data_IF_968438731788
#
_entry.id   IF_968438731788
#
_cell.length_a   1.000
_cell.length_b   1.000
_cell.length_c   1.000
_cell.angle_alpha   90.00
_cell.angle_beta   90.00
_cell.angle_gamma   90.00
#
_symmetry.space_group_name_H-M   'P 1'
#
loop_
_entity.id
_entity.type
_entity.pdbx_description
1 polymer ?
#
# COMPACT_ATOMS: atom_id res chain seq x y z
N UNK A 1 -26.76 -2.19 0.51
CA UNK A 1 -26.20 -3.67 0.65
C UNK A 1 -24.37 -3.36 1.15
N UNK A 2 -23.67 -4.14 1.08
CA UNK A 2 -22.30 -4.14 1.50
C UNK A 2 -21.55 -4.14 -0.15
N UNK A 3 -20.66 -3.05 -0.68
CA UNK A 3 -20.65 -3.36 -1.87
C UNK A 3 -19.69 -4.36 -1.99
N UNK A 4 -19.46 -5.24 -3.18
CA UNK A 4 -18.34 -7.05 -3.42
C UNK A 4 -17.42 -6.17 -3.94
N UNK A 5 -16.53 -6.85 -3.94
CA UNK A 5 -15.07 -6.66 -3.97
C UNK A 5 -14.50 -5.89 -5.48
N UNK A 6 -15.46 -7.27 -6.24
CA UNK A 6 -14.71 -6.32 -7.58
C UNK A 6 -16.00 -4.63 -7.99
N UNK A 7 -17.03 -4.76 -7.56
CA UNK A 7 -17.81 -3.07 -7.10
C UNK A 7 -16.73 -2.41 -6.57
N UNK A 8 -15.99 -3.04 -5.61
CA UNK A 8 -14.90 -1.61 -4.91
C UNK A 8 -13.77 -1.53 -5.66
N UNK A 9 -13.35 -2.51 -6.68
CA UNK A 9 -12.49 -2.16 -7.40
C UNK A 9 -13.44 -1.28 -8.18
N UNK A 10 -14.05 -1.67 -9.54
CA UNK A 10 -14.58 -0.69 -10.05
C UNK A 10 -14.71 0.62 -9.81
N UNK A 11 -15.52 1.10 -8.73
CA UNK A 11 -15.56 1.97 -7.74
C UNK A 11 -14.45 3.03 -7.80
N UNK A 12 -12.83 2.22 -7.41
CA UNK A 12 -11.79 2.74 -7.17
C UNK A 12 -11.58 3.11 -8.55
N UNK A 13 -11.40 2.26 -9.67
CA UNK A 13 -11.07 2.53 -10.98
C UNK A 13 -11.50 3.89 -11.50
N UNK A 14 -13.09 4.14 -11.56
CA UNK A 14 -13.70 5.76 -11.85
C UNK A 14 -13.12 6.63 -10.72
N UNK A 15 -12.67 6.10 -9.55
CA UNK A 15 -12.21 7.30 -8.59
C UNK A 15 -10.73 8.15 -9.21
N UNK A 16 -9.97 7.37 -9.70
CA UNK A 16 -8.62 6.89 -10.25
C UNK A 16 -8.34 7.66 -11.44
N UNK A 17 -9.37 7.32 -12.59
CA UNK A 17 -9.91 7.74 -13.45
C UNK A 17 -9.91 9.51 -13.41
N UNK A 18 -11.37 9.71 -12.07
CA UNK A 18 -11.65 11.23 -11.53
C UNK A 18 -10.08 12.14 -11.00
N UNK A 19 -9.62 11.85 -10.28
CA UNK A 19 -7.91 11.83 -9.92
C UNK A 19 -7.24 12.94 -11.05
N UNK A 20 -6.59 11.86 -11.59
CA UNK A 20 -6.02 11.94 -13.12
C UNK A 20 -4.66 12.73 -12.27
N UNK A 21 -3.68 13.38 -13.37
CA UNK A 21 -2.69 13.92 -12.65
C UNK A 21 -2.79 15.12 -13.06
N UNK A 22 -2.30 16.51 -11.96
CA UNK A 22 -2.08 17.70 -12.30
C UNK A 22 -0.73 18.13 -12.47
N UNK A 23 -0.52 19.07 -13.66
CA UNK A 23 0.81 20.15 -13.57
C UNK A 23 1.52 20.58 -12.17
N UNK A 24 0.34 20.64 -11.61
CA UNK A 24 0.82 21.80 -10.11
C UNK A 24 1.71 20.63 -9.42
N UNK A 25 1.05 19.18 -9.29
CA UNK A 25 1.38 18.36 -8.22
C UNK A 25 1.77 16.60 -8.81
N UNK A 26 2.75 17.21 -10.33
CA UNK A 26 3.23 15.84 -11.44
C UNK A 26 3.69 14.84 -10.38
N UNK A 27 4.66 14.84 -9.55
CA UNK A 27 5.33 13.86 -8.63
C UNK A 27 4.41 12.92 -7.76
N UNK A 28 3.40 14.10 -7.16
CA UNK A 28 2.83 13.59 -6.01
C UNK A 28 1.79 12.64 -6.51
N UNK A 29 1.36 13.13 -7.90
CA UNK A 29 -0.09 12.68 -8.46
C UNK A 29 0.59 11.13 -8.58
N UNK A 30 1.48 11.34 -9.46
CA UNK A 30 2.23 9.78 -10.19
C UNK A 30 2.24 9.00 -8.90
N UNK A 31 2.99 9.43 -7.58
CA UNK A 31 3.13 8.27 -6.81
C UNK A 31 1.88 8.04 -5.63
N UNK A 32 1.26 8.97 -6.18
CA UNK A 32 -0.56 8.32 -5.31
C UNK A 32 -1.29 7.30 -6.42
N UNK A 33 -1.28 7.70 -7.54
CA UNK A 33 -2.26 6.91 -8.92
C UNK A 33 -1.74 5.65 -8.82
N UNK A 34 0.04 5.06 -8.44
CA UNK A 34 0.50 4.12 -8.42
C UNK A 34 0.18 3.21 -7.39
N UNK A 35 -0.24 3.92 -6.50
CA UNK A 35 -0.07 2.78 -5.42
C UNK A 35 -2.00 2.91 -5.28
N UNK A 36 -2.28 3.39 -5.63
CA UNK A 36 -3.91 3.10 -6.45
C UNK A 36 -3.95 2.14 -6.92
N UNK A 37 -2.95 2.08 -8.16
CA UNK A 37 -2.94 0.81 -9.25
C UNK A 37 -2.20 -0.27 -8.65
N UNK A 38 -1.57 -0.26 -7.54
CA UNK A 38 -0.90 -1.85 -6.97
C UNK A 38 -1.47 -2.07 -6.41
N UNK A 39 -2.83 -1.48 -5.80
CA UNK A 39 -3.72 -1.89 -4.34
C UNK A 39 -5.21 -2.86 -5.45
N UNK A 40 -5.20 -1.95 -6.78
CA UNK A 40 -6.28 -2.40 -7.67
C UNK A 40 -5.62 -4.00 -8.07
N UNK A 41 -4.34 -3.95 -8.79
CA UNK A 41 -3.53 -4.78 -9.82
C UNK A 41 -3.23 -5.62 -8.22
N UNK A 42 -3.06 -5.90 -7.16
CA UNK A 42 -2.63 -7.19 -6.18
C UNK A 42 -4.48 -7.57 -5.65
N UNK A 43 -5.35 -6.46 -5.76
CA UNK A 43 -6.69 -7.03 -4.95
C UNK A 43 -7.31 -7.83 -6.42
N UNK A 44 -7.11 -7.76 -7.52
CA UNK A 44 -7.47 -8.58 -8.79
C UNK A 44 -6.89 -9.95 -8.38
N UNK A 45 -5.26 -9.74 -8.51
CA UNK A 45 -4.88 -11.27 -8.36
C UNK A 45 -4.87 -11.70 -7.36
N UNK A 46 -4.70 -11.58 -6.34
CA UNK A 46 -5.49 -12.23 -4.76
C UNK A 46 -6.94 -13.10 -5.08
N UNK A 47 -7.74 -12.62 -5.90
CA UNK A 47 -9.19 -13.11 -6.44
C UNK A 47 -9.01 -14.26 -7.15
N UNK A 48 -8.09 -14.09 -8.21
CA UNK A 48 -7.54 -14.74 -8.85
C UNK A 48 -6.64 -16.01 -8.81
N UNK A 49 -6.03 -15.61 -7.55
CA UNK A 49 -5.56 -16.94 -7.00
C UNK A 49 -6.32 -17.69 -5.40
N UNK A 50 -7.26 -17.10 -5.12
CA UNK A 50 -8.51 -17.38 -4.00
C UNK A 50 -8.86 -18.59 -4.94
N UNK A 51 -9.39 -18.47 -6.42
CA UNK A 51 -9.80 -19.42 -7.34
C UNK A 51 -9.28 -20.69 -7.77
N UNK A 52 -7.98 -20.36 -7.78
CA UNK A 52 -6.99 -21.29 -8.04
C UNK A 52 -6.57 -22.74 -7.33
N UNK A 53 -5.59 -23.47 -7.14
CA UNK A 53 -5.37 -24.79 -6.15
C UNK A 53 -4.79 -24.69 -5.11
N UNK A 54 -4.15 -23.16 -5.05
CA UNK A 54 -3.17 -22.81 -3.65
C UNK A 54 -3.74 -21.44 -3.30
N UNK A 55 -4.88 -21.62 -2.81
CA UNK A 55 -5.71 -20.07 -2.08
C UNK A 55 -4.70 -19.33 -1.49
N UNK A 56 -3.97 -20.16 -0.53
CA UNK A 56 -3.27 -19.28 0.67
C UNK A 56 -1.92 -18.28 0.07
N UNK A 57 -1.78 -18.81 -1.29
CA UNK A 57 -0.90 -17.53 -1.71
C UNK A 57 -1.71 -16.15 -2.34
N UNK A 58 -2.93 -16.21 -2.19
CA UNK A 58 -3.46 -14.85 -1.89
C UNK A 58 -3.23 -13.85 -1.16
N UNK A 59 -3.04 -14.30 0.51
CA UNK A 59 -2.15 -13.29 1.10
C UNK A 59 -0.76 -12.43 0.84
N UNK A 60 -0.01 -13.03 -0.42
CA UNK A 60 0.71 -12.16 -0.84
C UNK A 60 0.12 -10.76 -1.60
N UNK A 61 -0.86 -11.08 -1.93
CA UNK A 61 -1.16 -9.73 -2.76
C UNK A 61 -1.73 -9.48 -2.09
N UNK A 62 -2.91 -9.62 -0.34
CA UNK A 62 -3.15 -8.68 0.11
C UNK A 62 -2.19 -8.02 0.99
N UNK A 63 -1.52 -8.51 1.38
CA UNK A 63 -0.02 -7.95 1.98
C UNK A 63 -0.03 -6.65 1.28
N UNK A 64 0.19 -6.85 -0.48
CA UNK A 64 1.06 -5.72 -1.23
C UNK A 64 -0.82 -4.27 -0.85
N UNK A 65 -1.76 -5.25 -1.22
CA UNK A 65 -2.45 -4.54 -1.24
C UNK A 65 -3.20 -3.42 -0.26
N UNK A 66 -2.61 -4.14 0.94
CA UNK A 66 -2.23 -3.63 2.19
C UNK A 66 -1.15 -2.24 2.61
N UNK A 67 -0.29 -2.70 2.22
CA UNK A 67 0.94 -2.32 2.34
C UNK A 67 0.51 -0.69 1.54
N UNK A 68 0.47 -0.48 0.01
CA UNK A 68 -0.50 0.45 -0.59
C UNK A 68 -1.01 1.17 -0.26
N UNK A 69 -2.41 1.26 0.59
CA UNK A 69 -3.39 1.54 0.97
C UNK A 69 -2.98 1.95 1.96
N UNK A 70 -2.03 2.05 2.93
CA UNK A 70 -1.47 2.34 3.81
C UNK A 70 -0.67 3.27 3.64
N UNK A 71 0.41 3.32 3.00
CA UNK A 71 1.13 4.51 2.14
C UNK A 71 0.47 5.82 1.64
N UNK A 72 -0.55 5.03 0.91
CA UNK A 72 -1.28 5.96 -0.06
C UNK A 72 -2.25 6.84 0.85
N UNK A 73 -3.11 6.19 2.07
CA UNK A 73 -3.25 6.51 3.38
C UNK A 73 -2.60 8.08 4.16
N UNK A 74 -1.59 8.01 4.40
CA UNK A 74 -0.59 8.98 4.62
C UNK A 74 -0.18 10.24 3.66
N UNK A 75 0.45 9.88 2.26
CA UNK A 75 0.31 10.54 1.20
C UNK A 75 -0.97 11.21 0.83
N UNK A 76 -2.18 10.87 0.72
CA UNK A 76 -3.14 11.46 0.97
C UNK A 76 -3.66 12.54 1.90
N UNK A 77 -3.24 12.44 3.12
CA UNK A 77 -3.55 12.95 4.30
C UNK A 77 -2.49 14.02 4.46
N UNK A 78 -1.44 14.28 4.01
CA UNK A 78 -0.16 15.27 4.01
C UNK A 78 -0.62 15.91 3.83
N UNK A 79 -0.38 17.67 4.92
CA UNK A 79 -0.27 18.74 4.95
C UNK A 79 0.66 19.16 3.90
N UNK A 80 2.05 18.47 3.74
CA UNK A 80 3.19 18.68 3.31
C UNK A 80 3.17 17.47 1.79
N UNK A 81 2.29 17.52 1.01
CA UNK A 81 1.59 16.34 -0.16
C UNK A 81 2.58 16.33 -1.18
N UNK A 82 2.97 17.78 -1.58
CA UNK A 82 3.53 18.36 -2.78
C UNK A 82 5.18 17.59 -2.01
N UNK A 83 6.17 17.83 -1.33
CA UNK A 83 7.03 17.40 -0.71
C UNK A 83 6.96 15.71 -0.36
N UNK A 84 6.23 15.26 0.43
CA UNK A 84 6.17 13.96 0.63
C UNK A 84 5.61 13.21 -0.57
N UNK A 85 5.30 13.29 -1.61
CA UNK A 85 4.58 12.73 -3.01
C UNK A 85 5.86 13.03 -3.85
N UNK A 86 6.74 14.45 -3.81
CA UNK A 86 7.94 14.06 -4.51
C UNK A 86 8.94 12.88 -4.00
N UNK A 87 9.01 13.06 -2.76
CA UNK A 87 9.49 12.12 -1.89
C UNK A 87 9.22 10.37 -2.32
N UNK A 88 7.92 10.26 -2.26
CA UNK A 88 7.45 8.88 -2.46
C UNK A 88 7.60 8.19 -3.64
N UNK A 89 7.19 9.28 -4.68
CA UNK A 89 7.24 9.12 -6.06
C UNK A 89 9.22 8.76 -6.73
N UNK A 90 10.19 9.24 -6.16
CA UNK A 90 11.67 9.30 -6.43
C UNK A 90 11.92 8.21 -5.23
N UNK A 91 11.61 7.74 -4.17
CA UNK A 91 11.61 6.39 -3.68
C UNK A 91 11.37 5.17 -4.49
N UNK A 92 10.56 5.24 -5.24
CA UNK A 92 9.95 3.79 -5.95
C UNK A 92 11.01 3.66 -7.37
N UNK A 93 10.73 5.40 -7.84
CA UNK A 93 11.55 5.16 -8.88
C UNK A 93 13.13 4.69 -8.77
N UNK A 94 13.86 4.86 -7.54
CA UNK A 94 15.25 4.51 -6.79
C UNK A 94 15.13 3.08 -6.86
N UNK A 95 14.42 2.45 -6.37
CA UNK A 95 13.34 0.99 -6.10
C UNK A 95 13.73 0.09 -7.61
N UNK A 96 12.77 0.89 -8.72
CA UNK A 96 12.92 0.44 -9.68
C UNK A 96 14.19 0.36 -10.96
N UNK A 97 14.80 1.67 -10.33
CA UNK A 97 16.20 1.91 -11.00
C UNK A 97 17.02 1.02 -10.51
N UNK A 98 17.45 0.51 -9.40
CA UNK A 98 18.15 -0.76 -8.45
C UNK A 98 17.50 -2.23 -9.02
N UNK A 99 16.57 -2.26 -9.49
CA UNK A 99 16.22 -3.51 -9.96
C UNK A 99 16.78 -3.97 -11.72
N UNK A 100 16.22 -2.65 -12.76
CA UNK A 100 17.01 -2.77 -13.58
C UNK A 100 18.19 -2.69 -13.98
N UNK A 101 18.96 -2.27 -12.79
CA UNK A 101 20.97 -2.17 -12.78
C UNK A 101 21.32 -3.32 -12.57
N UNK A 102 20.64 -4.22 -11.84
CA UNK A 102 21.32 -5.64 -11.58
C UNK A 102 20.15 -6.80 -13.04
N UNK A 103 19.28 -6.17 -13.58
CA UNK A 103 18.83 -7.08 -14.98
C UNK A 103 20.26 -6.30 -15.75
N UNK A 104 21.13 -5.06 -15.93
CA UNK A 104 21.53 -4.58 -17.12
C UNK A 104 20.67 -3.80 -17.98
N UNK A 105 19.83 -3.85 -17.68
CA UNK A 105 18.99 -2.32 -18.71
C UNK A 105 19.64 -1.25 -19.02
N UNK A 106 19.99 -1.33 -20.07
CA UNK A 106 20.11 0.71 -20.41
C UNK A 106 18.79 1.35 -20.59
N UNK A 107 18.37 2.75 -19.64
CA UNK A 107 17.41 2.87 -19.94
C UNK A 107 17.63 4.58 -19.80
N UNK A 108 17.09 4.93 -21.04
CA UNK A 108 16.96 6.54 -20.61
C UNK A 108 16.29 7.05 -19.02
N UNK A 109 17.09 8.15 -18.43
CA UNK A 109 16.17 8.28 -16.78
C UNK A 109 14.74 9.25 -17.53
N UNK A 110 13.65 8.15 -17.59
CA UNK A 110 12.34 8.48 -17.19
C UNK A 110 12.18 9.94 -16.61
N UNK A 111 12.99 9.50 -14.94
CA UNK A 111 12.41 10.07 -14.18
C UNK A 111 13.49 11.99 -14.94
N UNK A 112 14.46 12.28 -15.52
CA UNK A 112 15.06 13.08 -15.68
C UNK A 112 13.98 13.68 -16.53
N UNK A 113 13.46 12.97 -17.96
CA UNK A 113 11.91 13.63 -18.34
C UNK A 113 10.75 14.38 -17.58
N UNK A 114 10.84 13.54 -16.75
CA UNK A 114 8.98 13.36 -15.88
C UNK A 114 9.72 15.09 -15.16
N UNK A 115 10.63 15.25 -14.79
CA UNK A 115 11.00 16.07 -14.14
C UNK A 115 11.27 17.25 -14.67
N UNK A 116 11.88 17.59 -16.32
CA UNK A 116 12.21 18.37 -17.21
C UNK A 116 10.58 18.86 -17.80
N UNK A 117 9.61 17.99 -17.90
CA UNK A 117 8.37 18.17 -18.17
C UNK A 117 7.57 18.95 -17.31
N UNK A 118 7.79 18.98 -15.94
CA UNK A 118 7.43 19.20 -14.81
C UNK A 118 8.22 21.17 -14.34
N UNK A 119 9.35 21.05 -14.48
CA UNK A 119 9.92 22.70 -14.64
C UNK A 119 9.71 23.36 -15.22
N UNK A 120 8.74 23.12 -16.78
CA UNK A 120 9.09 23.69 -17.82
C UNK A 120 7.65 24.31 -17.30
N UNK A 121 6.97 24.06 -16.56
CA UNK A 121 5.96 24.75 -16.21
C UNK A 121 5.73 25.50 -14.68
N UNK A 122 6.53 24.63 -13.89
CA UNK A 122 7.10 25.00 -12.41
C UNK A 122 8.38 25.24 -11.99
N UNK A 123 8.75 26.30 -11.89
CA UNK A 123 10.11 26.56 -12.35
C UNK A 123 11.21 26.09 -10.62
N UNK A 124 10.14 25.68 -9.68
CA UNK A 124 10.86 25.25 -8.25
C UNK A 124 10.86 23.81 -8.43
N UNK A 125 9.73 23.15 -9.40
CA UNK A 125 10.45 21.64 -9.33
C UNK A 125 11.47 21.35 -9.26
N UNK A 126 12.88 21.31 -10.20
CA UNK A 126 13.80 21.14 -9.78
C UNK A 126 14.48 21.29 -8.55
N UNK A 127 14.29 22.18 -7.94
CA UNK A 127 14.42 22.77 -6.35
C UNK A 127 14.00 21.55 -5.24
N UNK A 128 12.80 21.29 -5.70
CA UNK A 128 11.49 20.65 -4.43
C UNK A 128 12.35 19.02 -4.60
N UNK A 129 12.72 18.62 -6.01
CA UNK A 129 13.56 17.25 -6.05
C UNK A 129 14.48 16.81 -5.77
N UNK A 130 15.30 17.94 -5.80
CA UNK A 130 16.69 17.84 -5.17
C UNK A 130 16.49 18.07 -3.98
N UNK A 131 15.44 18.82 -3.15
CA UNK A 131 16.10 18.71 -1.43
C UNK A 131 15.27 17.58 -1.11
N UNK A 132 14.07 16.44 -1.60
CA UNK A 132 13.26 15.73 -1.50
C UNK A 132 14.33 14.65 -1.79
N UNK A 133 15.22 14.56 -2.61
CA UNK A 133 16.32 13.02 -2.96
C UNK A 133 17.33 13.68 -1.60
N UNK A 134 17.83 14.61 -1.57
CA UNK A 134 18.67 14.50 -0.51
C UNK A 134 18.00 14.14 1.11
N UNK A 135 16.44 14.75 1.15
CA UNK A 135 16.04 13.62 2.32
C UNK A 135 16.21 12.82 2.43
N UNK A 136 15.91 11.83 1.24
CA UNK A 136 15.59 9.89 0.88
C UNK A 136 17.23 9.97 1.30
N UNK A 137 17.86 9.91 0.45
CA UNK A 137 19.37 9.88 1.07
C UNK A 137 20.16 9.60 2.54
N UNK A 138 19.41 10.42 3.35
CA UNK A 138 19.36 10.63 5.07
C UNK A 138 18.76 9.77 5.74
N UNK A 139 18.13 9.54 5.35
CA UNK A 139 16.78 8.54 5.81
C UNK A 139 17.36 7.27 6.39
N UNK A 140 17.37 7.44 7.80
CA UNK A 140 17.69 6.15 8.36
C UNK A 140 16.60 5.64 9.40
N UNK A 141 15.90 4.58 8.43
CA UNK A 141 15.01 4.02 9.28
C UNK A 141 14.48 2.83 8.21
N UNK A 142 12.85 2.60 8.72
CA UNK A 142 12.44 1.41 7.93
C UNK A 142 12.21 1.72 6.71
N UNK A 143 12.46 0.53 5.16
CA UNK A 143 12.73 0.87 4.36
C UNK A 143 11.08 1.38 3.55
N UNK A 144 11.33 2.54 3.74
CA UNK A 144 9.67 3.47 3.07
C UNK A 144 10.10 4.44 3.06
N UNK A 145 9.31 4.89 1.86
CA UNK A 145 9.57 6.95 1.55
C UNK A 145 9.48 8.09 2.99
N UNK A 146 9.05 7.42 3.92
CA UNK A 146 8.95 8.50 5.65
C UNK A 146 10.06 8.53 6.22
N UNK A 147 10.69 7.40 6.30
CA UNK A 147 11.82 6.79 7.16
C UNK A 147 11.54 6.67 8.69
N UNK A 148 9.57 6.24 9.15
CA UNK A 148 9.48 6.24 10.28
C UNK A 148 8.71 5.14 10.10
N UNK A 149 8.11 4.94 11.19
CA UNK A 149 7.47 3.78 11.40
C UNK A 149 5.80 4.05 10.66
N UNK A 150 5.27 3.17 9.79
CA UNK A 150 4.34 3.35 8.98
C UNK A 150 3.10 3.36 9.95
N UNK A 151 2.78 2.54 10.66
CA UNK A 151 1.65 2.21 11.62
C UNK A 151 1.40 3.16 12.73
N UNK A 152 2.56 4.05 12.79
CA UNK A 152 2.45 5.78 13.87
C UNK A 152 1.53 6.78 12.52
N UNK A 153 2.14 6.88 11.31
CA UNK A 153 2.05 7.67 10.48
C UNK A 153 0.82 7.63 10.05
N UNK A 154 0.44 6.44 10.06
CA UNK A 154 -1.39 5.98 9.45
C UNK A 154 -2.36 6.26 10.53
N UNK A 155 -1.89 5.94 11.52
CA UNK A 155 -2.56 6.86 13.16
C UNK A 155 -2.94 8.08 12.56
N UNK A 156 -1.80 8.94 12.58
CA UNK A 156 -1.95 10.29 12.44
C UNK A 156 -2.94 10.14 11.14
N UNK A 157 -2.76 9.75 9.68
CA UNK A 157 -3.74 9.92 8.83
C UNK A 157 -4.79 9.41 9.29
N UNK A 158 -5.42 8.32 10.15
CA UNK A 158 -6.50 8.26 10.12
C UNK A 158 -7.24 9.52 11.11
N UNK A 159 -6.75 10.10 11.91
CA UNK A 159 -6.94 10.92 12.48
C UNK A 159 -7.34 12.52 11.89
N UNK A 160 -6.69 12.76 10.92
CA UNK A 160 -7.09 13.60 9.38
C UNK A 160 -8.34 12.98 8.96
N UNK A 161 -8.87 12.03 8.35
CA UNK A 161 -9.97 11.43 8.15
C UNK A 161 -10.88 11.42 9.24
N UNK A 162 -10.91 10.69 10.10
CA UNK A 162 -11.73 11.01 11.01
C UNK A 162 -12.72 12.23 11.09
N UNK A 163 -11.57 13.19 11.27
CA UNK A 163 -12.22 14.45 11.80
C UNK A 163 -12.73 15.19 10.32
N UNK A 164 -12.46 14.74 9.44
CA UNK A 164 -13.15 14.94 7.87
C UNK A 164 -14.21 15.02 7.74
N UNK A 165 -13.90 13.29 7.57
CA UNK A 165 -15.83 12.91 7.77
C UNK A 165 -16.60 12.80 9.08
N UNK A 166 -15.79 13.47 9.93
CA UNK A 166 -16.80 14.06 11.51
C UNK A 166 -17.23 12.46 11.86
N UNK A 167 -16.22 11.50 11.77
CA UNK A 167 -16.59 10.09 12.60
C UNK A 167 -15.40 9.67 13.72
N UNK A 168 -16.13 9.06 14.25
CA UNK A 168 -14.91 8.64 16.07
C UNK A 168 -13.57 8.01 14.74
N UNK A 169 -12.60 8.35 15.92
CA UNK A 169 -11.13 7.63 15.55
C UNK A 169 -11.11 6.03 16.08
N UNK A 170 -10.96 5.25 15.60
CA UNK A 170 -10.66 3.66 16.10
C UNK A 170 -9.54 3.61 16.92
N UNK A 171 -9.88 3.24 18.60
CA UNK A 171 -8.63 3.18 19.51
C UNK A 171 -7.69 1.77 19.33
N UNK A 172 -6.69 2.49 19.36
CA UNK A 172 -4.95 1.42 19.50
C UNK A 172 -4.81 1.06 18.30
N UNK A 173 -5.32 1.96 16.69
CA UNK A 173 -5.30 1.76 15.25
C UNK A 173 -3.87 1.44 15.07
N UNK A 174 -3.04 2.03 15.44
CA UNK A 174 -1.50 1.52 15.08
C UNK A 174 -1.16 0.19 15.73
N UNK A 175 -1.69 -0.55 17.05
CA UNK A 175 -1.01 -1.96 17.08
C UNK A 175 -2.09 -2.82 16.47
N UNK A 176 -3.59 -2.47 15.79
CA UNK A 176 -4.26 -3.34 15.10
C UNK A 176 -3.17 -3.09 13.30
N UNK A 177 -2.85 -2.62 13.29
CA UNK A 177 -2.17 -2.09 12.12
C UNK A 177 -0.85 -3.11 12.34
N UNK A 178 0.07 -3.18 13.34
CA UNK A 178 1.01 -3.75 13.28
C UNK A 178 0.40 -5.39 13.21
N UNK A 179 -0.26 -5.73 14.23
CA UNK A 179 -0.82 -6.70 14.16
C UNK A 179 -1.36 -7.46 12.89
N UNK A 180 -2.07 -6.70 12.17
CA UNK A 180 -2.50 -7.42 10.89
C UNK A 180 -1.11 -7.36 9.96
N UNK A 181 -0.20 -6.61 10.15
CA UNK A 181 0.72 -6.28 9.31
C UNK A 181 1.60 -7.70 9.67
N UNK A 182 2.05 -8.27 10.75
CA UNK A 182 2.50 -9.18 11.16
C UNK A 182 1.95 -10.71 10.45
N UNK A 183 0.25 -10.91 10.82
CA UNK A 183 -0.05 -11.76 10.50
C UNK A 183 -0.06 -11.58 8.48
N UNK A 184 -0.03 -10.76 7.89
CA UNK A 184 0.08 -10.80 6.65
C UNK A 184 1.84 -11.36 6.06
N UNK A 185 2.39 -10.91 7.12
CA UNK A 185 4.11 -10.83 6.80
C UNK A 185 4.16 -12.67 7.23
N UNK A 186 4.10 -13.07 8.30
CA UNK A 186 3.84 -15.20 8.37
C UNK A 186 3.25 -15.73 6.78
N UNK A 187 1.97 -15.21 6.30
CA UNK A 187 1.66 -15.62 5.11
C UNK A 187 2.64 -15.53 3.93
N UNK A 188 3.30 -14.74 4.19
CA UNK A 188 4.60 -14.26 2.63
C UNK A 188 5.80 -14.60 3.08
N UNK A 189 6.03 -14.71 3.92
CA UNK A 189 7.82 -15.41 3.63
C UNK A 189 8.01 -17.05 4.27
N UNK A 190 8.76 -17.53 3.86
CA UNK A 190 9.28 -19.07 3.67
C UNK A 190 8.92 -19.19 5.21
N UNK A 191 8.12 -20.19 5.82
CA UNK A 191 8.24 -20.04 7.03
C UNK A 191 7.85 -21.59 7.26
N UNK A 192 8.54 -22.41 8.04
CA UNK A 192 8.32 -23.84 9.10
C UNK A 192 6.25 -23.74 9.58
N UNK A 193 5.67 -23.77 8.28
CA UNK A 193 4.01 -23.81 8.59
C UNK A 193 3.81 -24.80 9.13
N UNK A 194 4.34 -25.71 10.40
CA UNK A 194 4.03 -26.37 10.87
C UNK A 194 3.11 -26.15 11.67
N UNK A 195 1.86 -26.11 12.22
CA UNK A 195 0.72 -25.88 13.29
C UNK A 195 0.11 -27.51 13.02
N UNK A 196 0.81 -28.32 14.66
CA UNK A 196 -0.09 -29.23 14.66
C UNK A 196 -1.17 -28.88 15.33
N UNK A 197 -2.15 -30.29 14.97
CA UNK A 197 -3.74 -29.55 15.62
C UNK A 197 -3.27 -30.83 16.60
N UNK A 198 -2.58 -31.96 16.56
CA UNK A 198 -2.95 -32.65 17.71
C UNK A 198 -0.89 -33.02 17.41
N UNK A 199 -0.92 -33.57 19.26
CA UNK A 199 0.74 -34.74 19.46
C UNK A 199 0.25 -35.25 20.45
N UNK A 200 0.50 -36.67 20.03
CA UNK A 200 0.85 -37.76 20.89
C UNK A 200 1.88 -38.69 20.56
N UNK A 201 2.17 -39.45 21.88
CA UNK A 201 3.14 -40.14 22.12
C UNK A 201 2.73 -41.69 22.15
N UNK A 202 3.02 -42.02 21.43
CA UNK A 202 2.83 -43.90 21.00
C UNK A 202 3.75 -44.27 22.42
N UNK A 203 3.18 -45.90 22.59
CA UNK A 203 3.67 -46.30 23.39
C UNK A 203 5.55 -47.70 23.44
N UNK A 204 5.63 -46.94 21.72
CA UNK A 204 7.30 -46.86 21.60
C UNK A 204 7.96 -45.71 21.87
N UNK A 205 7.28 -44.49 22.31
CA UNK A 205 7.90 -43.14 22.20
C UNK A 205 8.33 -42.77 21.47
N UNK A 206 7.81 -42.97 19.93
CA UNK A 206 7.20 -42.34 18.71
C UNK A 206 6.25 -41.09 18.85
N UNK A 207 6.13 -39.59 18.63
CA UNK A 207 5.76 -38.46 18.60
C UNK A 207 4.62 -38.45 17.32
N UNK A 208 3.53 -38.84 17.37
CA UNK A 208 2.65 -38.73 15.84
C UNK A 208 1.93 -37.15 16.25
N UNK A 209 2.49 -36.50 14.92
CA UNK A 209 1.96 -35.10 14.78
C UNK A 209 1.19 -34.90 13.89
N UNK A 210 -0.18 -34.34 14.13
CA UNK A 210 -1.71 -34.34 13.04
C UNK A 210 -1.22 -33.18 12.79
N UNK A 211 -0.42 -32.21 11.22
CA UNK A 211 -1.02 -31.03 10.95
C UNK A 211 -2.32 -30.61 10.85
N UNK A 212 -2.53 -29.72 11.48
CA UNK A 212 -3.73 -28.78 11.10
C UNK A 212 -4.08 -28.51 9.43
N UNK A 213 -5.07 -28.99 8.96
CA UNK A 213 -5.52 -28.44 7.38
C UNK A 213 -5.76 -27.10 7.45
N UNK A 214 -5.41 -26.86 6.06
CA UNK A 214 -5.75 -25.36 5.65
C UNK A 214 -7.36 -25.28 4.96
N UNK A 215 -7.93 -24.74 5.88
CA UNK A 215 -9.30 -24.96 5.43
C UNK A 215 -9.33 -23.81 4.23
N UNK A 216 -10.03 -23.84 3.18
CA UNK A 216 -9.99 -22.71 1.83
C UNK A 216 -11.21 -21.92 2.43
N UNK A 217 -12.35 -22.13 3.29
CA UNK A 217 -13.13 -21.28 3.86
C UNK A 217 -12.38 -20.23 4.73
N UNK A 218 -11.82 -21.02 5.35
CA UNK A 218 -10.91 -19.41 6.22
C UNK A 218 -9.94 -19.00 5.62
N UNK A 219 -9.27 -19.37 4.71
CA UNK A 219 -8.61 -18.42 3.53
C UNK A 219 -9.05 -17.41 3.07
N UNK A 220 -10.49 -17.80 2.33
CA UNK A 220 -11.42 -16.92 1.34
C UNK A 220 -11.83 -16.09 2.55
N UNK A 221 -12.44 -16.33 3.61
CA UNK A 221 -12.54 -15.07 4.60
C UNK A 221 -11.54 -13.87 4.99
N UNK A 222 -10.75 -14.39 5.34
CA UNK A 222 -8.80 -13.92 5.45
C UNK A 222 -8.78 -13.02 4.49
N UNK A 223 -9.10 -13.22 3.54
CA UNK A 223 -8.62 -12.55 1.76
C UNK A 223 -9.22 -11.94 1.40
N UNK A 224 -10.65 -12.02 1.43
CA UNK A 224 -11.49 -11.46 1.37
C UNK A 224 -11.90 -10.12 2.34
N UNK A 225 -11.73 -10.54 3.57
CA UNK A 225 -11.39 -9.24 4.54
C UNK A 225 -10.50 -8.15 4.56
N UNK A 226 -9.26 -8.82 4.37
CA UNK A 226 -8.14 -8.11 4.00
C UNK A 226 -8.19 -6.68 3.16
N UNK A 227 -9.11 -7.78 1.19
CA UNK A 227 -8.92 -6.95 0.39
C UNK A 227 -10.04 -5.76 0.65
N UNK A 228 -10.90 -6.07 1.40
CA UNK A 228 -12.04 -5.41 1.88
C UNK A 228 -11.49 -3.69 2.55
N UNK A 229 -10.43 -4.12 3.47
CA UNK A 229 -10.38 -3.18 3.97
C UNK A 229 -9.05 -2.32 3.34
N UNK A 230 -8.44 -2.68 2.37
CA UNK A 230 -7.57 -2.06 1.62
C UNK A 230 -7.96 -1.19 0.79
N UNK A 231 -8.92 -1.84 0.27
CA UNK A 231 -9.73 -0.91 -0.80
C UNK A 231 -10.49 0.29 -0.47
N UNK A 232 -11.65 -0.16 0.79
CA UNK A 232 -11.73 1.03 1.62
C UNK A 232 -10.90 1.86 1.64
N UNK A 233 -9.67 1.77 2.01
CA UNK A 233 -8.85 2.52 3.09
C UNK A 233 -8.65 3.83 2.16
N UNK A 234 -7.94 2.77 0.54
CA UNK A 234 -7.68 3.33 -0.67
C UNK A 234 -8.82 4.15 -1.18
N UNK A 235 -10.01 3.94 -1.18
CA UNK A 235 -10.88 4.58 -1.59
C UNK A 235 -11.43 6.10 -0.99
N UNK A 236 -11.01 5.87 0.70
CA UNK A 236 -11.26 6.87 1.60
C UNK A 236 -10.03 7.81 1.55
N UNK A 237 -8.80 7.86 1.10
CA UNK A 237 -7.76 8.68 1.01
C UNK A 237 -8.10 8.99 -0.30
N UNK A 238 -8.49 8.72 -1.53
CA UNK A 238 -8.51 8.75 -2.57
C UNK A 238 -9.72 10.31 -2.92
N UNK A 239 -10.98 9.57 -2.01
CA UNK A 239 -11.87 10.63 -1.80
C UNK A 239 -11.41 11.88 -1.24
N UNK A 240 -10.98 11.80 -0.04
CA UNK A 240 -10.48 13.13 0.49
C UNK A 240 -9.66 13.69 -0.17
N UNK A 241 -8.41 13.11 -1.13
CA UNK A 241 -7.46 14.16 -2.08
C UNK A 241 -8.06 14.45 -3.29
N UNK A 242 -9.62 14.19 -3.53
CA UNK A 242 -10.50 14.72 -4.65
C UNK A 242 -10.99 15.71 -3.81
N UNK A 243 -11.60 15.84 -2.56
CA UNK A 243 -12.15 16.99 -1.94
C UNK A 243 -11.67 18.14 -1.72
N UNK A 244 -9.85 18.17 -1.09
CA UNK A 244 -9.02 19.02 -0.95
C UNK A 244 -8.78 19.57 -2.06
N UNK A 245 -8.96 19.24 -3.39
CA UNK A 245 -8.38 19.86 -4.41
C UNK A 245 -9.54 20.64 -4.71
N UNK A 246 -10.84 20.34 -4.17
CA UNK A 246 -12.05 21.07 -4.93
C UNK A 246 -12.10 22.36 -3.70
N UNK A 247 -11.27 22.84 -2.74
CA UNK A 247 -11.86 23.33 -1.65
C UNK A 247 -9.89 23.94 -1.72
N UNK A 248 -9.16 23.85 -2.19
CA UNK A 248 -7.99 24.73 -2.65
C UNK A 248 -8.07 25.61 -3.72
N UNK A 249 -9.14 25.20 -4.52
CA UNK A 249 -9.33 26.44 -5.64
C UNK A 249 -10.37 27.42 -5.29
N UNK A 250 -11.33 27.12 -3.86
CA UNK A 250 -12.14 28.49 -3.82
C UNK A 250 -11.03 29.46 -2.57
#
# INVERSE_FOLDING_TARGET
MPKTLPQSIDGLRRLRQRHGVRAATLLPDLALIGLVDDTIDAAETALDLLEGPRPYRAYAMVRIAFEAAQRLLVLATSDEYLHLGTRAWLYYQGKDEALRQREREEVDSLEAQVVRTWAARFPDAEEVVAREREVLRKLKGPDNFLGRNLAEAVDHAYATLTKFYGSEMPSDLAEINRRVYRVLCRDTHACVRFEPSTIRIDSEGFVEVLERPRERSEIEKGVRSGLASSLKETTSALEYRLAQRETEWL
#
